data_IF_175177895713
#
_entry.id   IF_175177895713
#
_cell.length_a   1.000
_cell.length_b   1.000
_cell.length_c   1.000
_cell.angle_alpha   90.00
_cell.angle_beta   90.00
_cell.angle_gamma   90.00
#
_symmetry.space_group_name_H-M   'P 1'
#
loop_
_entity.id
_entity.type
_entity.pdbx_description
1 polymer ?
#
# COMPACT_ATOMS: atom_id res chain seq x y z
N UNK A 1 -20.06 11.88 -9.90
CA UNK A 1 -19.47 11.19 -8.79
C UNK A 1 -20.42 10.72 -7.61
N UNK A 2 -20.40 11.83 -6.78
CA UNK A 2 -21.19 11.06 -5.75
C UNK A 2 -22.34 12.43 -5.50
N UNK A 3 -23.37 12.52 -4.49
CA UNK A 3 -23.98 13.55 -3.79
C UNK A 3 -22.73 14.15 -3.28
N UNK A 4 -22.90 15.87 -2.86
CA UNK A 4 -21.86 16.65 -2.09
C UNK A 4 -21.48 16.10 -0.61
N UNK A 5 -22.85 15.69 -0.19
CA UNK A 5 -22.92 15.25 1.48
C UNK A 5 -22.05 13.98 1.72
N UNK A 6 -22.42 12.94 0.78
CA UNK A 6 -21.17 12.12 0.97
C UNK A 6 -19.34 12.35 1.33
N UNK A 7 -18.90 13.20 0.32
CA UNK A 7 -17.52 13.95 0.54
C UNK A 7 -17.43 14.42 1.96
N UNK A 8 -18.40 15.03 2.60
CA UNK A 8 -18.38 15.84 4.43
C UNK A 8 -17.60 15.20 5.19
N UNK A 9 -17.69 13.59 4.77
CA UNK A 9 -17.55 12.63 5.88
C UNK A 9 -15.84 11.99 5.87
N UNK A 10 -15.29 12.74 4.84
CA UNK A 10 -13.45 12.29 5.03
C UNK A 10 -13.09 13.63 4.62
N UNK A 11 -12.10 13.82 4.80
CA UNK A 11 -10.70 14.58 4.06
C UNK A 11 -10.01 13.70 2.26
N UNK A 12 -10.68 12.50 1.97
CA UNK A 12 -9.73 12.24 1.29
C UNK A 12 -10.66 10.66 0.42
N UNK A 13 -10.72 10.55 -0.91
CA UNK A 13 -11.27 9.63 -1.70
C UNK A 13 -10.92 9.48 -2.68
N UNK A 14 -10.82 7.96 -2.56
CA UNK A 14 -9.92 7.31 -4.31
C UNK A 14 -11.48 6.77 -4.85
N UNK A 15 -11.61 7.40 -6.04
CA UNK A 15 -12.86 7.52 -7.28
C UNK A 15 -11.94 6.36 -8.40
N UNK A 16 -12.63 4.95 -8.50
CA UNK A 16 -12.18 4.31 -9.48
C UNK A 16 -12.95 4.20 -10.69
N UNK A 17 -12.45 3.95 -11.95
CA UNK A 17 -13.11 4.39 -13.60
C UNK A 17 -13.20 3.10 -14.18
N UNK A 18 -13.88 2.89 -15.14
CA UNK A 18 -13.77 1.82 -15.78
C UNK A 18 -13.99 2.17 -17.53
N UNK A 19 -13.68 2.06 -18.33
CA UNK A 19 -14.10 2.09 -19.21
C UNK A 19 -15.25 1.18 -20.41
N UNK A 20 -16.31 1.82 -20.53
CA UNK A 20 -17.34 1.52 -21.14
C UNK A 20 -16.73 1.15 -22.42
N UNK A 21 -15.98 0.87 -23.10
CA UNK A 21 -15.42 0.40 -24.51
C UNK A 21 -14.73 -0.73 -24.27
N UNK A 22 -14.09 -0.66 -23.15
CA UNK A 22 -12.98 -1.58 -22.84
C UNK A 22 -12.59 -1.90 -21.13
N UNK A 23 -13.53 -3.38 -21.21
CA UNK A 23 -14.16 -3.03 -19.85
C UNK A 23 -12.85 -4.05 -19.33
N UNK A 24 -11.94 -4.21 -19.46
CA UNK A 24 -10.37 -4.67 -18.60
C UNK A 24 -9.71 -3.31 -18.27
N UNK A 25 -10.04 -1.79 -18.61
CA UNK A 25 -9.24 -0.73 -18.76
C UNK A 25 -9.74 -0.13 -17.41
N UNK A 26 -9.21 -0.21 -16.50
CA UNK A 26 -9.31 0.76 -15.31
C UNK A 26 -8.72 1.71 -14.52
N UNK A 27 -9.21 2.59 -14.42
CA UNK A 27 -8.33 4.29 -14.07
C UNK A 27 -8.33 4.92 -12.61
N UNK A 28 -7.74 5.35 -11.56
CA UNK A 28 -7.88 5.77 -10.38
C UNK A 28 -7.72 7.35 -10.22
N UNK A 29 -8.49 7.97 -9.81
CA UNK A 29 -7.85 9.36 -9.23
C UNK A 29 -8.03 9.58 -7.59
N UNK A 30 -7.27 10.28 -7.43
CA UNK A 30 -7.55 10.55 -5.33
C UNK A 30 -8.22 12.01 -5.52
N UNK A 31 -9.43 11.92 -4.53
CA UNK A 31 -9.82 13.26 -4.70
C UNK A 31 -9.85 14.06 -3.49
N UNK A 32 -9.09 14.93 -2.79
CA UNK A 32 -8.88 15.93 -1.84
C UNK A 32 -9.71 16.54 -1.09
N UNK A 33 -10.02 17.19 -0.16
CA UNK A 33 -11.00 17.89 0.30
C UNK A 33 -10.50 18.45 1.72
N UNK A 34 -10.04 19.80 1.12
CA UNK A 34 -9.20 20.50 2.41
C UNK A 34 -10.30 21.97 2.84
N UNK A 35 -10.04 21.66 4.21
CA UNK A 35 -11.01 23.36 4.57
C UNK A 35 -9.80 24.48 4.20
N UNK A 36 -10.33 25.29 3.89
CA UNK A 36 -9.91 26.65 3.26
C UNK A 36 -9.50 27.93 5.06
N UNK A 37 -8.45 27.23 5.43
CA UNK A 37 -8.09 28.56 6.52
C UNK A 37 -7.86 29.37 5.63
N UNK A 38 -9.03 30.44 5.98
CA UNK A 38 -8.80 31.89 6.11
C UNK A 38 -7.88 32.59 7.16
N UNK A 39 -6.63 32.51 6.67
CA UNK A 39 -5.84 33.62 7.68
C UNK A 39 -6.28 34.67 7.26
N UNK A 40 -6.43 35.44 8.15
CA UNK A 40 -6.75 37.16 8.20
C UNK A 40 -7.57 37.17 9.58
N UNK A 41 -6.31 37.54 10.86
CA UNK A 41 -6.75 37.64 12.02
C UNK A 41 -6.65 39.28 11.91
N UNK A 42 -7.70 40.04 12.05
CA UNK A 42 -7.67 41.25 11.97
C UNK A 42 -7.63 41.55 13.65
N UNK A 43 -6.57 42.41 14.05
CA UNK A 43 -5.71 42.84 15.17
C UNK A 43 -7.09 43.63 15.98
N UNK A 44 -7.83 43.39 16.82
CA UNK A 44 -7.70 44.04 17.90
C UNK A 44 -9.59 44.40 17.91
N UNK A 45 -10.63 43.58 19.25
CA UNK A 45 -11.99 44.66 19.10
C UNK A 45 -12.38 43.58 19.46
N UNK A 46 -12.99 43.65 21.33
CA UNK A 46 -14.61 43.02 21.36
C UNK A 46 -15.85 43.14 20.78
N UNK A 47 -16.54 42.10 20.52
CA UNK A 47 -18.13 41.93 21.08
C UNK A 47 -18.81 41.32 20.80
N UNK A 48 -19.67 40.08 21.19
CA UNK A 48 -20.83 39.22 21.59
C UNK A 48 -21.07 38.97 19.78
N UNK A 49 -21.61 37.92 19.83
CA UNK A 49 -22.68 36.86 19.72
C UNK A 49 -22.48 35.54 18.76
N UNK A 50 -22.62 34.43 19.53
CA UNK A 50 -23.12 33.06 19.13
C UNK A 50 -24.10 33.26 17.93
N UNK A 51 -23.78 32.86 16.89
CA UNK A 51 -24.30 33.01 15.41
C UNK A 51 -24.12 30.98 15.04
N UNK A 52 -25.00 30.16 15.65
CA UNK A 52 -25.37 28.87 15.22
C UNK A 52 -25.25 28.72 13.34
N UNK A 53 -24.30 28.90 12.34
CA UNK A 53 -24.51 28.85 10.95
C UNK A 53 -24.17 27.76 10.76
N UNK A 54 -24.69 27.00 9.63
CA UNK A 54 -24.26 25.75 8.92
C UNK A 54 -23.26 26.62 8.37
N UNK A 55 -22.43 25.53 7.96
CA UNK A 55 -21.29 25.56 7.15
C UNK A 55 -21.08 25.80 6.08
N UNK A 56 -20.91 27.36 5.41
CA UNK A 56 -21.09 27.69 3.99
C UNK A 56 -19.78 26.90 2.51
N UNK A 57 -20.81 26.60 1.93
CA UNK A 57 -20.00 25.74 0.86
C UNK A 57 -18.92 26.67 0.02
N UNK A 58 -19.17 27.86 0.59
CA UNK A 58 -18.45 28.66 0.10
C UNK A 58 -16.40 28.72 0.33
N UNK A 59 -16.33 27.64 1.62
CA UNK A 59 -15.26 27.82 1.93
C UNK A 59 -14.20 26.43 1.33
N UNK A 60 -14.78 25.24 0.63
CA UNK A 60 -14.48 24.29 0.57
C UNK A 60 -13.25 24.10 -0.96
N UNK A 61 -12.14 23.64 -0.14
CA UNK A 61 -11.28 23.13 -1.91
C UNK A 61 -11.28 22.13 -1.66
N UNK A 62 -11.36 21.61 -3.46
CA UNK A 62 -11.45 20.41 -3.59
C UNK A 62 -10.61 20.10 -4.62
N UNK A 63 -9.71 19.16 -5.12
CA UNK A 63 -8.48 19.11 -5.44
C UNK A 63 -8.75 17.41 -6.21
N UNK A 64 -8.32 17.06 -7.42
CA UNK A 64 -8.91 15.69 -7.51
C UNK A 64 -6.99 15.54 -8.95
N UNK A 65 -6.42 14.24 -8.69
CA UNK A 65 -5.25 13.98 -9.49
C UNK A 65 -5.16 12.09 -9.33
N UNK A 66 -4.33 12.08 -10.57
CA UNK A 66 -4.07 10.74 -10.50
C UNK A 66 -3.29 9.66 -8.85
N UNK A 67 -4.27 9.06 -8.96
CA UNK A 67 -4.35 7.90 -7.29
C UNK A 67 -2.77 7.19 -7.57
N UNK A 68 -1.76 7.31 -8.77
CA UNK A 68 -0.50 7.02 -8.60
C UNK A 68 0.50 7.70 -8.82
N UNK A 69 1.63 7.46 -8.40
CA UNK A 69 2.93 8.95 -8.24
C UNK A 69 3.27 8.67 -10.01
N UNK A 70 3.65 9.53 -10.44
CA UNK A 70 4.52 9.39 -11.68
C UNK A 70 5.73 9.19 -11.58
N UNK A 71 6.23 9.52 -10.14
CA UNK A 71 7.68 8.54 -10.48
C UNK A 71 7.97 7.36 -10.33
N UNK A 72 7.12 6.50 -9.73
CA UNK A 72 6.97 5.14 -9.45
C UNK A 72 5.67 4.07 -8.67
N UNK A 73 4.69 5.02 -9.24
CA UNK A 73 3.50 4.24 -9.21
C UNK A 73 2.86 4.22 -7.77
N UNK A 74 3.99 4.97 -6.50
CA UNK A 74 3.17 4.84 -5.25
C UNK A 74 1.96 5.35 -5.20
N UNK A 75 1.23 4.97 -4.07
CA UNK A 75 -0.47 4.79 -3.84
C UNK A 75 -0.41 6.54 -3.00
N UNK A 76 -1.09 7.41 -4.16
CA UNK A 76 -1.31 9.12 -4.05
C UNK A 76 -2.33 9.36 -2.79
N UNK A 77 -3.17 8.51 -2.50
CA UNK A 77 -4.50 8.44 -1.67
C UNK A 77 -4.13 9.02 0.02
N UNK A 78 -2.33 8.49 0.45
CA UNK A 78 -2.04 8.37 1.59
C UNK A 78 -1.19 9.98 1.18
N UNK A 79 -1.20 11.18 0.40
CA UNK A 79 -0.44 11.59 0.16
C UNK A 79 -0.34 12.69 1.38
N UNK A 80 0.61 13.68 1.88
CA UNK A 80 0.66 14.04 2.79
C UNK A 80 0.57 15.44 1.98
N UNK A 81 -0.72 16.59 2.74
CA UNK A 81 -0.69 17.68 2.06
C UNK A 81 0.30 18.83 2.48
N UNK A 82 1.13 19.62 1.92
CA UNK A 82 1.98 20.83 2.57
C UNK A 82 1.79 21.74 1.68
N UNK A 83 1.86 22.93 2.59
CA UNK A 83 1.50 24.15 2.49
C UNK A 83 2.55 24.54 2.06
N UNK A 84 2.70 25.40 0.86
CA UNK A 84 4.28 26.02 0.44
C UNK A 84 4.16 27.15 0.07
N UNK A 85 5.51 28.32 -0.31
CA UNK A 85 4.90 29.55 -0.96
C UNK A 85 4.91 29.62 -1.92
N UNK A 86 4.78 28.44 -2.82
CA UNK A 86 4.40 28.76 -4.15
C UNK A 86 3.15 27.44 -4.27
N UNK A 87 2.53 27.36 -3.56
CA UNK A 87 1.10 26.62 -3.41
C UNK A 87 0.74 25.05 -2.76
N UNK A 88 -0.71 24.55 -2.82
CA UNK A 88 -0.48 23.80 -2.04
C UNK A 88 -0.22 22.19 -2.69
N UNK A 89 0.74 21.73 -2.38
CA UNK A 89 1.31 20.35 -2.83
C UNK A 89 0.90 19.13 -2.22
N UNK A 90 0.76 17.91 -2.86
CA UNK A 90 0.54 17.04 -2.43
C UNK A 90 2.14 15.70 -2.47
N UNK A 91 2.71 15.11 -1.04
CA UNK A 91 3.71 15.11 -1.04
C UNK A 91 3.97 13.53 -1.24
N UNK A 92 4.42 12.53 -1.99
CA UNK A 92 4.44 11.41 -2.14
C UNK A 92 4.66 10.74 -0.73
N UNK A 93 3.65 9.84 -0.60
CA UNK A 93 4.14 9.37 0.96
C UNK A 93 5.15 8.25 0.99
N UNK A 94 5.70 7.98 0.00
CA UNK A 94 7.42 6.98 -0.08
C UNK A 94 8.23 7.25 -0.79
N UNK A 95 8.01 8.42 -1.38
CA UNK A 95 9.36 8.91 -1.78
C UNK A 95 9.64 10.34 -1.39
N UNK A 96 8.77 11.27 -1.01
CA UNK A 96 8.62 12.18 -0.73
C UNK A 96 8.61 13.48 -1.96
N UNK A 97 8.32 12.77 -3.54
CA UNK A 97 8.07 14.03 -4.09
C UNK A 97 6.71 14.52 -4.36
N UNK A 98 6.75 15.97 -3.99
CA UNK A 98 6.06 16.57 -4.11
C UNK A 98 5.00 17.18 -5.62
N UNK A 99 3.79 17.47 -5.55
CA UNK A 99 3.43 17.48 -6.75
C UNK A 99 2.30 18.77 -6.47
N UNK A 100 2.41 19.69 -7.25
CA UNK A 100 1.50 20.85 -6.86
C UNK A 100 -0.22 19.94 -7.43
N UNK A 101 -0.85 20.46 -6.43
CA UNK A 101 -2.59 19.77 -6.42
C UNK A 101 -3.20 21.05 -7.45
N UNK A 102 -2.97 21.58 -8.58
CA UNK A 102 -3.83 22.33 -9.43
C UNK A 102 -2.90 21.97 -10.61
N UNK A 103 -1.60 22.03 -10.57
CA UNK A 103 -0.34 21.94 -11.96
C UNK A 103 -0.01 20.30 -12.47
N UNK A 104 -0.54 19.91 -11.04
CA UNK A 104 0.46 18.73 -11.17
C UNK A 104 1.85 18.48 -11.06
N UNK A 105 2.48 20.22 -11.10
CA UNK A 105 3.86 19.96 -11.38
C UNK A 105 4.92 19.62 -10.13
N UNK A 106 5.89 18.76 -10.15
CA UNK A 106 7.17 18.29 -9.13
C UNK A 106 8.36 19.76 -9.57
N UNK A 107 9.01 20.06 -8.31
CA UNK A 107 10.76 20.92 -8.74
C UNK A 107 11.40 19.48 -9.20
N UNK A 108 10.91 18.44 -9.03
CA UNK A 108 12.10 17.72 -9.46
C UNK A 108 11.86 17.29 -11.29
N UNK A 109 10.86 17.83 -11.40
CA UNK A 109 10.54 17.75 -13.21
C UNK A 109 9.37 16.97 -13.72
N UNK A 110 9.50 16.21 -12.46
CA UNK A 110 8.30 15.46 -12.99
C UNK A 110 6.48 15.97 -13.03
N UNK A 111 6.25 15.48 -13.74
CA UNK A 111 4.47 15.96 -13.32
C UNK A 111 3.03 14.68 -13.70
N UNK A 112 2.41 14.96 -12.48
CA UNK A 112 1.26 14.26 -12.39
C UNK A 112 0.10 14.38 -12.79
N UNK A 113 -1.14 13.97 -13.73
CA UNK A 113 -2.10 14.40 -13.69
C UNK A 113 -3.08 14.72 -13.03
N UNK A 114 -3.80 16.38 -13.28
CA UNK A 114 -4.66 16.34 -12.39
C UNK A 114 -5.78 17.11 -12.92
N UNK A 115 -6.91 16.84 -12.56
CA UNK A 115 -8.22 16.80 -13.27
C UNK A 115 -8.85 17.39 -12.52
N UNK A 116 -9.55 18.67 -13.74
CA UNK A 116 -10.98 19.51 -13.09
C UNK A 116 -12.01 19.28 -12.12
N UNK A 117 -12.56 19.50 -10.62
CA UNK A 117 -13.24 19.17 -10.34
C UNK A 117 -14.45 20.64 -9.41
N UNK A 118 -15.40 20.35 -9.70
CA UNK A 118 -16.26 21.06 -9.64
C UNK A 118 -17.43 20.81 -9.13
N UNK A 119 -18.28 21.54 -8.24
CA UNK A 119 -19.46 21.54 -7.20
C UNK A 119 -20.79 21.86 -8.82
N UNK A 120 -21.74 21.10 -9.01
CA UNK A 120 -22.70 21.54 -9.59
C UNK A 120 -23.80 21.75 -8.89
N UNK A 121 -24.94 22.40 -8.90
CA UNK A 121 -26.44 22.09 -8.63
C UNK A 121 -27.33 21.30 -9.74
N UNK A 122 -28.20 20.25 -9.15
CA UNK A 122 -28.95 19.73 -10.03
C UNK A 122 -29.73 20.59 -10.58
N UNK A 123 -30.80 20.22 -11.96
CA UNK A 123 -31.46 21.36 -12.32
C UNK A 123 -32.79 20.66 -12.20
N UNK A 124 -32.81 20.35 -11.32
CA UNK A 124 -34.31 19.99 -10.59
C UNK A 124 -34.73 20.44 -8.80
N UNK A 125 -34.67 21.86 -8.73
CA UNK A 125 -35.72 22.51 -7.70
C UNK A 125 -35.52 21.66 -6.45
N UNK A 126 -34.44 20.73 -6.48
CA UNK A 126 -33.65 20.14 -5.14
C UNK A 126 -32.48 20.41 -5.13
N UNK A 127 -32.20 21.19 -3.36
CA UNK A 127 -30.67 21.26 -3.13
C UNK A 127 -29.66 20.27 -3.15
N UNK A 128 -29.65 19.48 -4.34
CA UNK A 128 -29.13 18.18 -4.79
C UNK A 128 -27.99 18.89 -5.24
N UNK A 129 -26.73 19.03 -4.31
CA UNK A 129 -25.06 19.30 -5.20
C UNK A 129 -24.68 17.81 -5.33
N UNK A 130 -23.76 18.22 -6.82
CA UNK A 130 -23.03 16.58 -6.78
C UNK A 130 -21.80 17.37 -7.20
N UNK A 131 -20.96 16.63 -7.09
CA UNK A 131 -19.21 16.53 -7.57
C UNK A 131 -19.25 15.76 -9.07
N UNK A 132 -18.45 16.68 -10.04
CA UNK A 132 -18.24 16.78 -11.26
C UNK A 132 -16.58 16.54 -11.11
N UNK A 133 -15.64 15.42 -11.96
CA UNK A 133 -15.15 15.37 -12.32
C UNK A 133 -14.35 15.08 -13.74
N UNK A 134 -13.67 15.98 -14.50
CA UNK A 134 -13.16 15.85 -15.56
C UNK A 134 -12.77 14.40 -15.99
N UNK A 135 -13.01 13.86 -17.07
CA UNK A 135 -12.86 12.55 -17.50
C UNK A 135 -11.17 11.86 -17.80
N UNK A 136 -10.26 11.36 -17.44
CA UNK A 136 -9.32 10.95 -17.80
C UNK A 136 -8.83 10.85 -19.31
N UNK A 137 -8.43 11.47 -20.16
CA UNK A 137 -8.53 11.80 -21.65
C UNK A 137 -9.97 11.85 -22.44
N UNK A 138 -10.08 11.22 -23.61
CA UNK A 138 -11.03 11.10 -24.47
C UNK A 138 -12.21 9.38 -24.44
N UNK A 139 -11.67 9.20 -23.18
CA UNK A 139 -12.48 7.70 -22.95
C UNK A 139 -13.86 7.98 -22.71
N UNK A 140 -14.86 6.59 -23.09
CA UNK A 140 -15.99 6.49 -22.34
C UNK A 140 -16.26 5.88 -20.99
N UNK A 141 -15.67 6.73 -19.79
CA UNK A 141 -15.62 6.27 -18.62
C UNK A 141 -16.85 6.23 -18.04
N UNK A 142 -16.77 4.96 -17.23
CA UNK A 142 -18.21 4.86 -15.50
C UNK A 142 -17.31 4.69 -14.59
N UNK A 143 -18.21 5.31 -13.21
CA UNK A 143 -17.64 5.26 -11.79
C UNK A 143 -17.69 4.20 -11.19
N UNK A 144 -16.90 3.58 -11.03
CA UNK A 144 -17.08 2.07 -10.70
C UNK A 144 -17.44 1.79 -9.16
N UNK A 145 -16.38 2.99 -8.37
CA UNK A 145 -16.61 2.94 -6.98
C UNK A 145 -15.90 4.33 -6.53
N UNK A 146 -16.83 4.74 -5.75
CA UNK A 146 -15.74 6.14 -5.01
C UNK A 146 -16.18 5.59 -3.58
N UNK A 147 -14.84 5.68 -2.67
CA UNK A 147 -14.51 4.94 -1.28
C UNK A 147 -13.63 6.07 -0.86
N UNK A 148 -14.09 6.15 0.57
CA UNK A 148 -13.17 7.19 1.18
C UNK A 148 -11.81 6.07 1.37
N UNK A 149 -10.72 7.16 1.86
CA UNK A 149 -9.70 6.57 2.49
C UNK A 149 -9.50 6.57 3.46
N UNK A 150 -9.46 5.99 4.63
CA UNK A 150 -8.82 5.89 5.99
C UNK A 150 -7.93 6.69 6.57
N UNK A 151 -7.36 7.81 7.38
CA UNK A 151 -6.60 8.67 7.71
C UNK A 151 -5.98 7.87 9.11
N UNK A 152 -6.60 6.77 9.88
CA UNK A 152 -6.56 5.85 11.08
C UNK A 152 -4.98 5.22 10.62
N UNK A 153 -4.68 4.46 9.05
CA UNK A 153 -3.95 4.11 9.07
C UNK A 153 -2.41 5.17 8.57
N UNK A 154 -2.47 6.74 8.73
CA UNK A 154 -1.62 7.71 8.44
C UNK A 154 -0.70 8.01 9.54
N UNK A 155 -1.20 7.74 10.94
CA UNK A 155 -0.17 7.86 11.70
C UNK A 155 0.78 6.45 12.49
N UNK A 156 2.30 6.93 12.17
CA UNK A 156 3.03 5.78 12.89
C UNK A 156 2.39 5.57 14.35
N UNK A 157 1.92 4.12 14.76
CA UNK A 157 1.72 4.07 16.07
C UNK A 157 2.37 4.68 17.25
N UNK A 158 1.82 5.47 17.96
CA UNK A 158 3.02 6.00 18.82
C UNK A 158 3.89 5.17 19.78
N UNK A 159 5.08 5.38 19.00
CA UNK A 159 6.43 4.40 19.51
C UNK A 159 6.77 5.15 20.63
N UNK A 160 6.35 6.11 21.19
CA UNK A 160 6.77 6.90 22.87
C UNK A 160 6.32 5.48 23.93
N UNK A 161 5.40 5.02 23.60
CA UNK A 161 5.46 3.44 24.67
C UNK A 161 6.18 2.40 24.55
N UNK A 162 6.97 2.75 23.32
CA UNK A 162 8.23 1.59 22.71
C UNK A 162 9.51 2.40 23.63
N UNK A 163 9.68 2.37 24.99
CA UNK A 163 11.41 2.66 25.26
C UNK A 163 12.12 1.82 24.55
N UNK A 164 12.50 2.27 23.34
CA UNK A 164 13.98 1.54 23.15
C UNK A 164 15.22 2.03 23.65
N UNK A 165 14.98 1.10 25.02
CA UNK A 165 16.31 0.68 25.86
C UNK A 165 16.42 -0.68 25.33
N UNK A 166 17.08 -1.09 23.56
CA UNK A 166 17.55 -2.36 22.95
C UNK A 166 18.89 -2.04 23.71
N UNK A 167 19.01 -2.28 24.86
CA UNK A 167 20.65 -2.42 25.60
C UNK A 167 20.85 -4.27 25.12
N UNK A 168 20.59 -4.93 24.07
CA UNK A 168 21.10 -5.78 24.14
C UNK A 168 20.46 -7.14 23.17
N UNK A 169 19.74 -6.91 22.37
CA UNK A 169 19.69 -7.98 21.07
C UNK A 169 20.08 -7.59 19.54
N UNK A 170 21.75 -7.74 19.90
CA UNK A 170 22.36 -7.93 18.46
C UNK A 170 22.18 -8.99 18.12
N UNK A 171 20.84 -9.21 17.42
CA UNK A 171 20.64 -10.02 16.03
C UNK A 171 22.23 -10.48 15.02
N UNK A 172 22.72 -11.50 14.95
CA UNK A 172 23.50 -11.00 13.81
C UNK A 172 22.79 -11.07 12.34
N UNK A 173 22.82 -9.87 11.90
CA UNK A 173 22.82 -9.18 10.11
C UNK A 173 23.90 -10.70 9.91
N UNK A 174 22.99 -11.35 9.42
CA UNK A 174 23.92 -12.38 8.37
C UNK A 174 24.80 -11.51 7.36
N UNK A 175 25.41 -10.86 6.95
CA UNK A 175 25.99 -10.08 6.18
C UNK A 175 25.88 -11.06 4.75
N UNK A 176 25.55 -10.45 3.93
CA UNK A 176 25.21 -11.00 2.59
C UNK A 176 26.84 -11.42 2.37
N UNK A 177 26.83 -12.88 1.95
CA UNK A 177 28.54 -13.09 1.25
C UNK A 177 28.59 -12.73 -0.15
N UNK A 178 27.53 -12.29 -0.78
CA UNK A 178 27.46 -11.46 -1.84
C UNK A 178 26.53 -10.18 -2.27
N UNK A 179 26.84 -9.35 -3.32
CA UNK A 179 26.73 -7.87 -3.13
C UNK A 179 25.32 -7.98 -3.19
N UNK A 180 23.99 -7.22 -2.62
CA UNK A 180 22.92 -7.59 -2.71
C UNK A 180 22.19 -7.31 -4.37
N UNK A 181 21.54 -8.45 -4.84
CA UNK A 181 20.86 -8.18 -5.94
C UNK A 181 20.50 -6.95 -6.52
N UNK A 182 20.84 -6.61 -7.80
CA UNK A 182 20.82 -5.38 -9.18
C UNK A 182 19.24 -5.25 -9.37
N UNK A 183 18.32 -6.46 -9.39
CA UNK A 183 16.76 -6.28 -10.26
C UNK A 183 16.28 -7.03 -9.10
N UNK A 184 14.97 -6.38 -9.31
CA UNK A 184 13.76 -7.47 -8.60
C UNK A 184 13.82 -8.92 -8.99
N UNK A 185 13.70 -9.17 -10.11
CA UNK A 185 13.32 -10.67 -10.34
C UNK A 185 14.61 -11.48 -9.44
N UNK A 186 16.26 -10.51 -9.17
CA UNK A 186 16.82 -11.55 -8.69
C UNK A 186 16.50 -11.48 -7.45
N UNK A 187 16.09 -10.43 -6.46
CA UNK A 187 15.54 -10.61 -5.58
C UNK A 187 14.46 -11.37 -5.17
N UNK A 188 13.85 -11.57 -6.58
CA UNK A 188 12.01 -12.42 -5.98
C UNK A 188 12.82 -13.60 -5.86
N UNK A 189 14.38 -14.19 -7.07
CA UNK A 189 14.87 -15.75 -6.58
C UNK A 189 15.58 -15.92 -5.92
N UNK A 190 16.17 -15.02 -4.99
CA UNK A 190 16.95 -14.84 -3.77
C UNK A 190 16.25 -15.14 -2.29
N UNK A 191 14.82 -14.60 -2.83
CA UNK A 191 13.75 -14.48 -1.43
C UNK A 191 13.01 -15.82 -1.15
N UNK A 192 12.93 -16.16 -2.54
CA UNK A 192 12.12 -17.87 -2.74
C UNK A 192 12.96 -18.83 -2.31
N UNK A 193 14.34 -18.91 -2.44
CA UNK A 193 15.24 -19.39 -2.08
C UNK A 193 16.17 -19.19 -0.57
N UNK A 194 15.46 -18.58 0.22
CA UNK A 194 15.62 -18.30 1.25
C UNK A 194 14.80 -19.31 2.92
N UNK A 195 15.25 -20.04 3.01
CA UNK A 195 14.68 -21.32 3.93
C UNK A 195 14.09 -20.62 5.45
N UNK A 196 14.82 -19.51 6.02
CA UNK A 196 14.76 -19.19 7.22
C UNK A 196 13.96 -18.14 7.21
N UNK A 197 12.54 -17.90 7.89
CA UNK A 197 11.51 -17.28 7.76
C UNK A 197 11.86 -15.77 8.14
N UNK A 198 12.62 -15.60 9.08
CA UNK A 198 13.28 -13.97 9.62
C UNK A 198 13.53 -13.42 8.33
N UNK A 199 15.11 -14.28 7.90
CA UNK A 199 15.72 -13.58 7.04
C UNK A 199 14.77 -13.65 5.67
N UNK A 200 14.30 -14.43 5.46
CA UNK A 200 12.77 -13.46 4.40
C UNK A 200 12.56 -12.55 4.17
N UNK A 201 11.78 -12.44 5.61
CA UNK A 201 11.00 -11.10 5.84
C UNK A 201 11.97 -10.07 5.87
N UNK A 202 13.68 -10.21 5.96
CA UNK A 202 14.30 -8.68 5.85
C UNK A 202 14.17 -8.99 4.46
N UNK A 203 15.28 -10.08 3.87
CA UNK A 203 14.83 -9.73 2.46
C UNK A 203 13.91 -9.03 2.00
N UNK A 204 12.59 -9.63 1.94
CA UNK A 204 11.61 -8.36 1.68
C UNK A 204 11.31 -7.34 1.70
N UNK A 205 11.83 -6.67 3.01
CA UNK A 205 11.95 -5.85 3.08
C UNK A 205 12.97 -4.90 2.59
N UNK A 206 14.29 -5.23 2.28
CA UNK A 206 14.97 -4.96 1.87
C UNK A 206 15.07 -4.71 0.13
N UNK A 207 14.06 -5.65 -0.22
CA UNK A 207 13.78 -5.89 -1.86
C UNK A 207 13.17 -4.75 -2.28
N UNK A 208 11.86 -4.32 -1.12
CA UNK A 208 10.82 -3.87 -1.43
C UNK A 208 11.26 -2.04 -1.33
N UNK A 209 11.96 -2.40 -0.15
CA UNK A 209 12.68 -0.50 0.22
C UNK A 209 13.47 -0.74 -1.47
N UNK A 210 14.36 -1.00 -1.57
CA UNK A 210 15.60 -1.04 -2.84
C UNK A 210 14.46 -0.62 -4.17
N UNK A 211 13.29 -1.23 -4.50
CA UNK A 211 12.30 -1.05 -5.45
C UNK A 211 11.80 -0.10 -5.36
N UNK A 212 10.89 0.57 -3.97
CA UNK A 212 10.12 1.93 -4.32
C UNK A 212 11.21 2.62 -4.43
N UNK A 213 12.23 2.70 -3.42
CA UNK A 213 13.37 3.87 -3.64
C UNK A 213 14.46 4.21 -4.69
N UNK A 214 13.78 3.32 -5.85
CA UNK A 214 14.42 3.52 -7.35
C UNK A 214 15.77 3.15 -7.24
N UNK A 215 16.35 2.72 -6.01
CA UNK A 215 17.96 1.89 -5.98
C UNK A 215 18.12 0.60 -6.88
N UNK A 216 16.49 0.14 -7.26
CA UNK A 216 16.73 -0.82 -8.37
C UNK A 216 16.40 -0.25 -9.51
N UNK A 217 17.39 -0.12 -10.55
CA UNK A 217 17.05 0.78 -11.70
C UNK A 217 16.07 -0.37 -13.17
N UNK A 218 15.84 -1.74 -12.35
CA UNK A 218 15.60 -2.21 -13.34
C UNK A 218 14.61 -3.80 -12.65
N UNK A 219 13.72 -4.00 -13.16
CA UNK A 219 12.96 -5.37 -12.98
C UNK A 219 13.85 -6.75 -13.35
N UNK A 220 14.42 -6.39 -14.38
CA UNK A 220 15.92 -7.45 -15.20
C UNK A 220 15.01 -8.58 -16.14
N UNK A 221 14.49 -7.94 -16.72
CA UNK A 221 13.54 -8.84 -18.09
C UNK A 221 14.42 -9.05 -18.65
N UNK A 222 15.30 -8.54 -18.95
CA UNK A 222 16.32 -9.01 -20.10
C UNK A 222 17.90 -9.04 -19.95
N UNK A 223 17.45 -9.46 -18.24
CA UNK A 223 18.69 -9.99 -17.89
C UNK A 223 18.25 -11.80 -17.80
N UNK A 224 19.29 -12.98 -18.02
CA UNK A 224 19.26 -14.06 -17.73
C UNK A 224 19.45 -14.21 -16.30
N UNK A 225 18.28 -14.92 -15.68
CA UNK A 225 18.86 -15.25 -14.15
C UNK A 225 19.83 -16.48 -14.21
N UNK A 226 20.64 -15.76 -12.97
CA UNK A 226 22.00 -16.64 -12.52
C UNK A 226 21.31 -18.47 -11.87
N UNK A 227 19.75 -18.39 -11.40
CA UNK A 227 19.15 -19.73 -11.15
C UNK A 227 17.68 -19.30 -11.00
N UNK A 228 16.86 -20.71 -11.66
CA UNK A 228 15.45 -20.19 -11.49
C UNK A 228 14.82 -20.28 -10.08
N UNK A 229 13.53 -19.65 -10.39
CA UNK A 229 12.86 -19.63 -8.86
C UNK A 229 12.72 -21.25 -8.67
N UNK A 230 13.05 -21.69 -7.14
CA UNK A 230 12.39 -23.18 -6.97
C UNK A 230 11.45 -23.22 -7.21
N UNK A 231 10.77 -24.96 -7.01
CA UNK A 231 9.56 -25.28 -7.34
C UNK A 231 8.36 -25.43 -6.24
N UNK A 232 9.35 -25.14 -4.96
CA UNK A 232 8.51 -24.99 -3.81
C UNK A 232 9.80 -24.39 -3.08
N UNK A 233 9.48 -23.20 -2.37
CA UNK A 233 10.39 -22.62 -1.09
C UNK A 233 10.83 -23.50 -0.07
N UNK A 234 12.23 -23.52 0.27
CA UNK A 234 12.38 -24.35 1.05
C UNK A 234 12.08 -23.73 2.78
N UNK A 235 11.76 -24.33 3.95
CA UNK A 235 11.64 -24.35 5.11
C UNK A 235 13.16 -24.92 5.72
N UNK A 236 13.37 -24.04 6.55
CA UNK A 236 14.03 -24.39 7.95
C UNK A 236 13.32 -24.82 8.76
N UNK A 237 13.54 -26.01 9.44
CA UNK A 237 13.26 -26.36 11.02
C UNK A 237 11.99 -26.38 10.95
N UNK A 238 11.08 -26.94 10.27
CA UNK A 238 9.41 -26.91 9.56
C UNK A 238 9.34 -28.29 9.66
N UNK A 239 8.72 -29.10 10.64
CA UNK A 239 8.61 -30.47 9.82
C UNK A 239 7.00 -30.27 9.21
N UNK A 240 6.84 -30.51 8.10
CA UNK A 240 5.80 -29.84 7.13
C UNK A 240 4.83 -31.82 6.80
N UNK A 241 4.06 -31.14 7.27
CA UNK A 241 2.79 -32.79 6.72
C UNK A 241 1.55 -32.54 5.57
N UNK A 242 0.91 -33.79 5.55
CA UNK A 242 0.13 -33.39 4.12
C UNK A 242 -0.99 -32.55 4.99
N UNK A 243 -1.99 -31.99 3.93
CA UNK A 243 -3.12 -31.26 4.53
C UNK A 243 -4.41 -32.27 5.11
N UNK A 244 -4.34 -32.32 6.30
CA UNK A 244 -5.56 -32.87 7.37
C UNK A 244 -4.87 -34.22 8.01
N UNK A 245 -3.57 -33.75 8.18
CA UNK A 245 -2.78 -34.77 9.16
C UNK A 245 -2.07 -33.45 10.41
N UNK A 246 -2.38 -32.22 10.00
CA UNK A 246 -2.19 -31.71 11.36
C UNK A 246 -3.40 -31.92 12.46
N UNK A 247 -2.77 -31.10 13.34
CA UNK A 247 -3.48 -31.39 14.76
C UNK A 247 -4.81 -30.65 14.86
N UNK A 248 -6.20 -30.89 15.02
CA UNK A 248 -7.24 -30.23 15.20
C UNK A 248 -6.90 -29.09 15.84
N UNK A 249 -7.59 -27.69 15.16
CA UNK A 249 -7.52 -26.36 16.62
C UNK A 249 -8.63 -26.75 17.11
N UNK A 250 -8.37 -26.90 18.20
CA UNK A 250 -9.48 -25.89 19.52
C UNK A 250 -9.54 -24.50 19.47
N UNK A 251 -11.20 -24.70 19.67
CA UNK A 251 -11.77 -23.25 20.24
C UNK A 251 -10.32 -22.18 20.83
N UNK A 252 -10.66 -21.13 20.51
CA UNK A 252 -9.92 -20.27 21.11
C UNK A 252 -9.57 -20.30 22.59
N UNK A 253 -10.18 -20.49 23.44
CA UNK A 253 -10.25 -20.16 25.02
C UNK A 253 -9.16 -21.21 25.77
N UNK A 254 -8.20 -21.43 25.33
CA UNK A 254 -7.05 -21.82 26.10
C UNK A 254 -5.57 -20.87 25.59
N UNK A 255 -4.40 -21.41 25.82
CA UNK A 255 -3.55 -20.87 25.62
C UNK A 255 -2.10 -21.50 25.13
N UNK A 256 -3.18 -22.93 25.09
CA UNK A 256 -2.52 -24.08 23.71
C UNK A 256 -2.98 -23.60 22.10
N UNK A 257 -4.14 -23.78 22.33
CA UNK A 257 -4.94 -23.42 21.35
C UNK A 257 -4.92 -22.13 20.37
N UNK A 258 -4.80 -20.95 21.45
CA UNK A 258 -4.11 -19.46 20.56
C UNK A 258 -2.90 -19.69 20.18
N UNK A 259 -1.68 -20.18 21.04
CA UNK A 259 -0.78 -20.75 20.00
C UNK A 259 -0.48 -21.27 18.95
N UNK A 260 -1.49 -22.52 18.76
CA UNK A 260 -1.78 -23.44 17.68
C UNK A 260 -2.45 -22.71 16.33
N UNK A 261 -3.21 -21.56 16.75
CA UNK A 261 -4.18 -20.67 15.77
C UNK A 261 -3.12 -19.42 15.56
N UNK A 262 -2.05 -18.88 16.20
CA UNK A 262 -1.14 -17.78 15.95
C UNK A 262 -0.14 -18.74 14.70
N UNK A 263 0.56 -19.78 15.33
CA UNK A 263 1.15 -20.29 14.59
C UNK A 263 0.90 -20.82 13.07
N UNK A 264 -0.41 -21.25 13.37
CA UNK A 264 -1.03 -21.89 11.72
C UNK A 264 -1.38 -20.41 10.92
N UNK A 265 -1.73 -19.49 11.35
CA UNK A 265 -2.00 -17.84 10.34
C UNK A 265 0.07 -17.41 10.40
N UNK A 266 0.62 -17.57 10.81
CA UNK A 266 2.05 -17.33 10.76
C UNK A 266 2.28 -18.03 9.54
N UNK A 267 2.40 -19.65 9.07
CA UNK A 267 2.44 -20.09 8.26
C UNK A 267 1.94 -19.44 7.03
N UNK A 268 0.61 -19.33 7.18
CA UNK A 268 -0.12 -18.83 6.00
C UNK A 268 0.15 -17.57 5.35
N UNK A 269 0.96 -16.70 6.26
CA UNK A 269 1.77 -15.36 6.16
C UNK A 269 2.81 -16.02 5.25
N UNK A 270 3.67 -16.52 5.95
CA UNK A 270 4.90 -17.47 5.14
C UNK A 270 4.57 -18.07 3.73
N UNK A 271 3.60 -18.49 3.42
CA UNK A 271 3.30 -18.80 1.95
C UNK A 271 2.74 -17.57 1.39
N UNK A 272 2.19 -16.33 1.92
CA UNK A 272 1.71 -15.58 0.80
C UNK A 272 2.73 -14.74 0.92
N UNK A 273 3.84 -14.33 1.34
CA UNK A 273 5.23 -13.91 1.03
C UNK A 273 6.05 -14.53 -0.06
N UNK A 274 6.16 -15.69 -0.19
CA UNK A 274 6.27 -16.42 -1.42
C UNK A 274 5.30 -16.70 -2.66
N UNK A 275 4.04 -16.74 -2.37
CA UNK A 275 3.32 -16.81 -3.50
C UNK A 275 3.79 -14.96 -4.65
N UNK A 276 3.63 -14.04 -3.24
CA UNK A 276 4.11 -12.76 -3.79
C UNK A 276 5.28 -12.98 -4.46
N UNK A 277 6.27 -13.24 -4.14
CA UNK A 277 7.70 -13.34 -4.62
C UNK A 277 7.64 -14.42 -6.21
N UNK A 278 6.56 -15.10 -6.15
CA UNK A 278 6.85 -16.42 -6.94
C UNK A 278 5.77 -15.26 -8.35
N UNK A 279 4.67 -14.98 -8.14
CA UNK A 279 4.30 -14.27 -9.20
C UNK A 279 5.34 -13.31 -9.75
N UNK A 280 5.85 -12.07 -9.11
CA UNK A 280 7.00 -11.70 -9.80
C UNK A 280 7.93 -12.30 -10.66
N UNK A 281 8.85 -13.26 -9.89
CA UNK A 281 9.43 -14.33 -10.66
C UNK A 281 9.02 -14.70 -11.69
N UNK A 282 7.66 -15.74 -11.50
CA UNK A 282 7.56 -16.09 -12.80
C UNK A 282 6.57 -15.43 -14.25
N UNK A 283 6.02 -14.80 -13.64
CA UNK A 283 5.16 -13.64 -14.64
C UNK A 283 6.62 -12.50 -15.00
N UNK A 284 7.67 -12.35 -14.38
CA UNK A 284 8.16 -10.88 -14.82
C UNK A 284 8.38 -10.67 -16.00
N UNK A 285 8.93 -11.52 -16.50
CA UNK A 285 9.39 -11.70 -18.01
C UNK A 285 8.11 -12.08 -19.01
N UNK A 286 6.56 -12.16 -18.94
CA UNK A 286 5.80 -12.59 -19.58
C UNK A 286 5.61 -11.35 -20.31
N UNK A 287 4.94 -11.30 -21.51
CA UNK A 287 4.27 -10.39 -22.09
C UNK A 287 3.18 -10.44 -22.59
N UNK A 288 2.09 -9.64 -22.21
CA UNK A 288 0.52 -9.68 -22.35
C UNK A 288 -0.03 -8.97 -24.01
N UNK A 289 -0.29 -9.25 -24.73
CA UNK A 289 -0.63 -8.78 -26.02
C UNK A 289 0.93 -8.44 -26.59
N UNK A 290 1.90 -8.73 -26.40
CA UNK A 290 3.22 -8.03 -27.12
C UNK A 290 3.96 -7.02 -25.91
N UNK A 291 3.05 -6.86 -25.10
CA UNK A 291 3.81 -5.66 -24.30
C UNK A 291 4.31 -6.27 -23.22
N UNK A 292 5.09 -6.06 -22.45
CA UNK A 292 5.55 -6.10 -21.22
C UNK A 292 4.49 -6.10 -19.86
N UNK A 293 4.24 -6.65 -19.06
CA UNK A 293 3.63 -6.62 -17.60
C UNK A 293 3.57 -5.19 -16.95
N UNK A 294 2.96 -3.71 -16.27
CA UNK A 294 2.95 -2.68 -16.39
C UNK A 294 4.04 -2.98 -15.14
N UNK A 295 4.66 -1.43 -14.92
CA UNK A 295 5.37 -1.52 -13.22
C UNK A 295 4.18 -1.63 -12.17
N UNK A 296 3.44 -1.32 -12.63
CA UNK A 296 2.33 -1.54 -11.46
C UNK A 296 1.94 -2.84 -10.96
N UNK A 297 1.98 -3.93 -11.47
CA UNK A 297 1.78 -5.67 -11.09
C UNK A 297 3.21 -6.06 -10.36
N UNK A 298 4.48 -4.94 -10.49
CA UNK A 298 5.30 -5.28 -9.56
C UNK A 298 5.47 -4.70 -8.26
N UNK A 299 4.77 -3.36 -8.22
CA UNK A 299 4.19 -2.78 -7.12
C UNK A 299 3.49 -3.02 -6.51
N UNK A 300 2.32 -4.00 -6.97
CA UNK A 300 1.32 -4.53 -6.53
C UNK A 300 1.48 -5.51 -5.29
N UNK A 301 2.39 -6.94 -5.87
CA UNK A 301 2.99 -7.80 -5.56
C UNK A 301 3.94 -7.37 -4.61
N UNK A 302 4.75 -6.47 -4.64
CA UNK A 302 5.70 -5.98 -3.71
C UNK A 302 5.60 -5.28 -2.33
N UNK A 303 4.21 -4.88 -2.91
CA UNK A 303 3.22 -4.28 -1.72
C UNK A 303 2.83 -5.23 -0.37
N UNK A 304 2.06 -6.43 -1.54
CA UNK A 304 1.33 -7.59 -0.65
C UNK A 304 2.76 -8.73 0.09
N UNK A 305 3.88 -8.87 -0.76
CA UNK A 305 5.26 -9.48 0.12
C UNK A 305 5.03 -8.66 1.09
N UNK A 306 5.39 -7.29 1.83
CA UNK A 306 5.71 -6.41 2.55
C UNK A 306 4.40 -6.91 3.58
N UNK A 307 3.31 -6.39 3.28
CA UNK A 307 2.77 -6.68 4.08
C UNK A 307 2.69 -7.86 5.38
N UNK A 308 2.09 -8.50 4.28
CA UNK A 308 2.59 -10.46 4.75
C UNK A 308 3.77 -10.35 5.23
N UNK A 309 4.60 -9.64 5.51
CA UNK A 309 5.97 -9.97 6.07
C UNK A 309 5.61 -9.02 6.97
N UNK A 310 4.74 -8.01 7.47
CA UNK A 310 4.50 -7.36 8.59
C UNK A 310 3.60 -8.40 9.84
N UNK A 311 2.44 -8.80 8.95
CA UNK A 311 2.05 -9.83 9.76
C UNK A 311 2.21 -11.10 10.49
N UNK A 312 3.45 -11.54 9.20
CA UNK A 312 3.80 -12.25 10.47
C UNK A 312 5.26 -12.20 11.29
N UNK A 313 5.77 -10.99 11.39
CA UNK A 313 6.44 -9.99 12.26
C UNK A 313 5.43 -10.56 13.82
N UNK A 314 4.15 -9.71 13.12
CA UNK A 314 3.55 -9.62 14.52
C UNK A 314 3.27 -10.90 14.91
N UNK A 315 2.94 -11.89 14.32
CA UNK A 315 2.24 -13.18 15.04
C UNK A 315 3.31 -13.27 15.35
N UNK A 316 4.86 -13.71 14.86
CA UNK A 316 5.65 -14.49 15.77
C UNK A 316 6.12 -13.69 16.71
N UNK A 317 5.93 -11.91 17.47
CA UNK A 317 6.39 -11.80 18.29
C UNK A 317 5.06 -12.16 19.29
N UNK A 318 4.02 -12.28 18.62
CA UNK A 318 2.81 -12.74 19.74
C UNK A 318 3.31 -14.13 20.57
N UNK A 319 3.50 -15.09 19.53
CA UNK A 319 4.21 -16.40 19.68
C UNK A 319 4.88 -16.55 20.61
N UNK A 320 5.92 -15.54 20.40
CA UNK A 320 7.43 -15.34 22.01
C UNK A 320 6.49 -14.95 22.89
N UNK A 321 5.34 -13.95 23.11
CA UNK A 321 5.32 -13.07 23.97
C UNK A 321 3.90 -14.70 25.06
N UNK A 322 3.61 -15.48 24.05
CA UNK A 322 3.00 -16.91 24.63
C UNK A 322 3.87 -17.57 25.56
N UNK A 323 5.21 -17.78 24.88
CA UNK A 323 6.03 -18.60 25.32
C UNK A 323 7.07 -20.14 24.46
N UNK A 324 6.19 -19.63 23.00
CA UNK A 324 5.97 -20.70 21.90
C UNK A 324 6.83 -19.81 21.07
N UNK A 325 6.98 -20.52 20.14
CA UNK A 325 7.56 -19.69 18.53
C UNK A 325 7.17 -20.32 17.24
N UNK A 326 7.89 -19.97 16.18
CA UNK A 326 7.29 -20.05 14.96
C UNK A 326 8.28 -21.35 14.57
N UNK A 327 7.55 -22.30 14.07
CA UNK A 327 7.90 -23.95 14.04
C UNK A 327 8.03 -24.95 14.71
N UNK A 328 7.50 -24.62 16.24
CA UNK A 328 6.79 -25.23 17.35
C UNK A 328 5.67 -26.51 16.61
N UNK A 329 5.20 -26.13 16.08
CA UNK A 329 3.97 -27.23 15.39
C UNK A 329 4.41 -27.38 14.31
N UNK A 330 3.69 -28.83 13.30
CA UNK A 330 3.58 -28.99 12.25
C UNK A 330 2.45 -28.32 11.63
N UNK A 331 3.05 -27.97 10.02
CA UNK A 331 2.93 -26.83 9.36
C UNK A 331 1.95 -27.96 7.91
N UNK A 332 0.87 -27.80 6.74
CA UNK A 332 0.86 -28.12 6.19
C UNK A 332 1.49 -26.85 4.98
N UNK A 333 1.93 -27.30 3.81
CA UNK A 333 1.63 -26.56 2.27
C UNK A 333 0.95 -26.09 1.25
N UNK A 334 -0.73 -26.50 2.42
CA UNK A 334 -1.65 -26.75 1.42
C UNK A 334 -2.30 -25.25 0.60
N UNK A 335 -1.75 -24.06 1.18
CA UNK A 335 -2.17 -23.05 0.29
C UNK A 335 -0.95 -22.54 -0.89
N UNK A 336 0.10 -22.76 -0.98
CA UNK A 336 1.43 -22.88 -2.08
C UNK A 336 0.74 -24.38 -3.33
N UNK A 337 0.26 -25.69 -2.41
CA UNK A 337 -0.35 -26.36 -3.56
C UNK A 337 -1.84 -26.30 -4.35
N UNK A 338 -2.08 -25.25 -3.68
CA UNK A 338 -2.95 -24.92 -4.12
C UNK A 338 -3.32 -23.67 -5.67
N UNK A 339 -2.25 -23.01 -5.51
CA UNK A 339 -1.72 -21.73 -6.44
C UNK A 339 -1.44 -22.09 -8.07
#
# INVERSE_FOLDING_TARGET
>A
LSPLSDLLSYTRFLCTMRSKSRTYDYHSIVIFRLSSTTGNEPDGGSDSTRNSGSPSTDAMQLYAMESTCPHLGADMGHADIEDTDVGLVAVCPWHRYDFDLKTGHSETGLRACTFEIQIRSGGDGLDDQYIWVEAPGDGDWEVVEVRPVSEDFADPPDLSRLSLNDAGSTQPQEELDQPPPSTLLEWAVLILNTPQPQLKVDRTRQAVTAFRTGKLKSVGRNKPLARPPPDMPPRDQLNVVQPGKVAKRGKAGSVKSRIAILHALANIEQWAIDLAWDMIARFGKEKVDGEPLPHQFFLDWTKVAEDESKHFSLLRKRLEELGSYYGSHTVHAGLWESA
#
